data_IF_277462711373
#
_entry.id   IF_277462711373
#
_cell.length_a   1.000
_cell.length_b   1.000
_cell.length_c   1.000
_cell.angle_alpha   90.00
_cell.angle_beta   90.00
_cell.angle_gamma   90.00
#
_symmetry.space_group_name_H-M   'P 1'
#
loop_
_entity.id
_entity.type
_entity.pdbx_description
1 polymer ?
#
# COMPACT_ATOMS: atom_id res chain seq x y z
N UNK A 1 9.29 -24.35 -17.46
CA UNK A 1 9.51 -22.70 -17.83
C UNK A 1 9.91 -22.32 -16.90
N UNK A 2 10.74 -20.69 -17.30
CA UNK A 2 10.75 -20.07 -16.34
C UNK A 2 10.30 -19.10 -15.70
N UNK A 3 10.19 -18.81 -14.16
CA UNK A 3 9.55 -18.39 -13.35
C UNK A 3 9.53 -16.52 -13.98
N UNK A 4 10.67 -16.70 -13.90
CA UNK A 4 11.28 -15.22 -14.44
C UNK A 4 10.61 -14.59 -16.39
N UNK A 5 10.51 -15.52 -16.52
CA UNK A 5 10.26 -15.23 -18.23
C UNK A 5 8.15 -15.05 -18.37
N UNK A 6 7.83 -15.74 -16.79
CA UNK A 6 6.34 -15.41 -16.91
C UNK A 6 5.75 -13.86 -16.20
N UNK A 7 6.64 -13.84 -14.86
CA UNK A 7 7.06 -12.43 -14.66
C UNK A 7 6.69 -11.22 -15.17
N UNK A 8 8.42 -11.10 -15.94
CA UNK A 8 8.50 -9.81 -17.10
C UNK A 8 8.28 -10.34 -18.23
N UNK A 9 6.68 -11.20 -18.53
CA UNK A 9 6.44 -10.55 -20.06
C UNK A 9 5.94 -9.29 -20.25
N UNK A 10 6.12 -8.85 -21.33
CA UNK A 10 5.18 -7.84 -21.72
C UNK A 10 3.91 -7.96 -21.98
N UNK A 11 2.75 -7.44 -21.67
CA UNK A 11 1.57 -7.60 -21.77
C UNK A 11 0.75 -7.04 -23.19
N UNK A 12 0.86 -6.81 -24.28
CA UNK A 12 0.57 -6.63 -25.75
C UNK A 12 -0.33 -5.72 -25.96
N UNK A 13 -1.76 -6.53 -25.08
CA UNK A 13 -3.17 -6.15 -25.45
C UNK A 13 -3.79 -5.79 -24.59
N UNK A 14 -4.62 -4.44 -24.41
CA UNK A 14 -5.30 -4.22 -23.46
C UNK A 14 -6.48 -5.17 -22.62
N UNK A 15 -6.95 -5.93 -23.80
CA UNK A 15 -7.83 -6.99 -23.36
C UNK A 15 -6.91 -7.82 -21.99
N UNK A 16 -6.07 -8.58 -22.24
CA UNK A 16 -5.22 -9.61 -21.87
C UNK A 16 -4.77 -8.66 -20.47
N UNK A 17 -4.26 -7.52 -20.96
CA UNK A 17 -4.00 -6.90 -19.45
C UNK A 17 -4.93 -6.30 -18.30
N UNK A 18 -6.09 -5.94 -19.24
CA UNK A 18 -7.25 -5.85 -18.03
C UNK A 18 -7.79 -7.00 -17.23
N UNK A 19 -7.34 -7.98 -18.10
CA UNK A 19 -8.15 -9.29 -17.39
C UNK A 19 -7.03 -9.91 -16.31
N UNK A 20 -5.58 -9.88 -17.01
CA UNK A 20 -5.16 -9.93 -15.89
C UNK A 20 -4.86 -9.30 -14.26
N UNK A 21 -5.15 -7.91 -14.45
CA UNK A 21 -5.63 -7.10 -12.91
C UNK A 21 -6.67 -7.51 -12.68
N UNK A 22 -7.33 -7.43 -13.23
CA UNK A 22 -9.14 -7.75 -12.68
C UNK A 22 -9.22 -9.35 -12.31
N UNK A 23 -8.64 -9.96 -12.33
CA UNK A 23 -8.18 -11.38 -11.69
C UNK A 23 -7.55 -11.36 -11.00
N UNK A 24 -6.32 -10.63 -10.71
CA UNK A 24 -5.43 -10.56 -9.16
C UNK A 24 -6.18 -9.96 -8.64
N UNK A 25 -7.02 -8.84 -9.04
CA UNK A 25 -7.62 -8.09 -7.70
C UNK A 25 -8.84 -9.38 -7.40
N UNK A 26 -9.41 -10.23 -7.94
CA UNK A 26 -10.37 -10.61 -7.30
C UNK A 26 -9.53 -11.83 -6.32
N UNK A 27 -8.27 -12.65 -7.14
CA UNK A 27 -7.90 -13.86 -6.04
C UNK A 27 -7.33 -12.87 -4.86
N UNK A 28 -6.92 -11.56 -4.96
CA UNK A 28 -6.73 -10.70 -3.68
C UNK A 28 -7.60 -10.40 -2.62
N UNK A 29 -8.86 -10.21 -3.71
CA UNK A 29 -10.48 -10.11 -2.57
C UNK A 29 -10.56 -11.36 -1.75
N UNK A 30 -10.50 -12.58 -2.73
CA UNK A 30 -11.47 -13.84 -2.29
C UNK A 30 -10.09 -14.14 -0.74
N UNK A 31 -8.54 -13.95 -0.82
CA UNK A 31 -7.48 -14.58 -0.03
C UNK A 31 -7.60 -13.53 1.28
N UNK A 32 -8.18 -12.58 0.83
CA UNK A 32 -8.49 -11.68 2.11
C UNK A 32 -9.76 -11.85 2.77
N UNK A 33 -10.60 -12.33 2.08
CA UNK A 33 -12.17 -12.71 2.33
C UNK A 33 -11.46 -14.45 3.83
N UNK A 34 -10.75 -14.99 2.69
CA UNK A 34 -10.34 -16.43 3.71
C UNK A 34 -9.57 -15.77 4.80
N UNK A 35 -8.78 -14.77 4.99
CA UNK A 35 -7.63 -14.05 6.65
C UNK A 35 -8.68 -13.75 7.23
N UNK A 36 -9.58 -13.05 7.17
CA UNK A 36 -10.88 -12.68 7.85
C UNK A 36 -11.72 -13.71 8.60
N UNK A 37 -12.01 -14.73 7.61
CA UNK A 37 -12.33 -15.92 7.96
C UNK A 37 -11.63 -16.70 8.97
N UNK A 38 -10.35 -16.90 8.31
CA UNK A 38 -9.61 -17.51 9.52
C UNK A 38 -9.31 -16.48 10.41
N UNK A 39 -9.32 -15.63 10.35
CA UNK A 39 -9.00 -14.27 12.13
C UNK A 39 -10.33 -15.20 12.56
N UNK A 40 -11.76 -14.53 12.44
CA UNK A 40 -12.86 -14.65 12.97
C UNK A 40 -13.13 -16.08 13.81
N UNK A 41 -12.54 -17.14 12.97
CA UNK A 41 -12.97 -18.19 13.01
C UNK A 41 -11.57 -18.89 14.30
N UNK A 42 -10.51 -18.72 14.65
CA UNK A 42 -9.73 -18.87 15.44
C UNK A 42 -10.06 -17.57 16.73
N UNK A 43 -10.02 -16.00 16.77
CA UNK A 43 -10.25 -15.39 17.86
C UNK A 43 -11.90 -14.92 17.98
N UNK A 44 -12.54 -15.65 17.41
CA UNK A 44 -14.26 -15.11 17.62
C UNK A 44 -14.16 -13.36 18.10
N UNK A 45 -15.40 -13.25 18.21
CA UNK A 45 -16.09 -11.91 18.95
C UNK A 45 -14.87 -11.33 20.23
N UNK A 46 -13.79 -11.55 19.66
CA UNK A 46 -12.47 -11.40 20.83
C UNK A 46 -12.14 -9.81 20.74
N UNK A 47 -11.46 -9.16 21.58
CA UNK A 47 -10.99 -7.85 22.09
C UNK A 47 -9.56 -7.97 21.31
N UNK A 48 -8.82 -9.00 21.51
CA UNK A 48 -7.74 -8.83 20.66
C UNK A 48 -7.82 -8.54 19.11
N UNK A 49 -8.61 -9.44 18.32
CA UNK A 49 -9.53 -9.15 17.16
C UNK A 49 -10.08 -7.97 16.31
N UNK A 50 -10.44 -6.99 17.09
CA UNK A 50 -10.81 -5.95 17.59
C UNK A 50 -9.76 -4.46 17.37
N UNK A 51 -8.70 -4.87 18.50
CA UNK A 51 -7.33 -4.19 18.73
C UNK A 51 -6.58 -4.75 17.06
N UNK A 52 -6.65 -5.43 16.31
CA UNK A 52 -5.95 -6.13 14.89
C UNK A 52 -6.73 -4.83 14.20
N UNK A 53 -8.11 -5.40 13.80
CA UNK A 53 -8.65 -4.75 12.81
C UNK A 53 -8.92 -2.99 12.98
N UNK A 54 -8.88 -2.40 14.38
CA UNK A 54 -8.42 -1.16 14.54
C UNK A 54 -7.13 -0.57 14.08
N UNK A 55 -6.22 -1.30 14.44
CA UNK A 55 -4.95 -0.89 14.29
C UNK A 55 -4.36 -0.75 12.85
N UNK A 56 -4.73 -1.56 12.12
CA UNK A 56 -5.01 -0.94 10.54
C UNK A 56 -5.88 0.53 9.79
N UNK A 57 -6.68 0.55 10.47
CA UNK A 57 -7.56 1.58 10.01
C UNK A 57 -6.68 2.99 9.64
N UNK A 58 -5.91 3.15 10.53
CA UNK A 58 -5.32 4.16 9.94
C UNK A 58 -4.52 4.45 9.33
N UNK A 59 -2.94 3.06 9.23
CA UNK A 59 -2.63 3.06 7.68
C UNK A 59 -3.09 2.85 6.45
N UNK A 60 -4.53 2.14 6.63
CA UNK A 60 -4.92 1.79 4.98
C UNK A 60 -5.79 2.98 4.32
N UNK A 61 -6.00 4.01 5.47
CA UNK A 61 -7.00 4.95 5.40
C UNK A 61 -6.16 5.78 4.36
N UNK A 62 -4.52 5.95 5.28
CA UNK A 62 -3.48 6.73 4.39
C UNK A 62 -3.17 6.62 2.96
N UNK A 63 -2.83 4.78 2.93
CA UNK A 63 -2.79 4.49 1.86
C UNK A 63 -3.15 4.43 0.82
N UNK A 64 -4.60 4.06 1.05
CA UNK A 64 -5.73 4.17 -0.16
C UNK A 64 -5.82 5.86 -0.27
N UNK A 65 -5.91 6.73 0.41
CA UNK A 65 -6.03 8.19 -0.07
C UNK A 65 -4.92 8.83 -0.62
N UNK A 66 -3.80 8.66 -0.18
CA UNK A 66 -2.25 9.15 -0.70
C UNK A 66 -1.56 8.58 -1.48
N UNK A 67 -1.89 7.03 -1.52
CA UNK A 67 -1.02 6.38 -2.93
C UNK A 67 -1.88 5.88 -3.48
N UNK A 68 -2.88 4.62 -3.63
CA UNK A 68 -3.62 4.67 -4.53
C UNK A 68 -4.64 5.57 -5.22
N UNK A 69 -4.91 6.64 -4.47
CA UNK A 69 -5.85 7.62 -5.47
C UNK A 69 -4.90 8.88 -5.61
N UNK A 70 -3.49 9.23 -5.17
CA UNK A 70 -2.65 10.43 -5.48
C UNK A 70 -1.61 9.93 -6.10
N UNK A 71 -0.65 9.35 -5.55
CA UNK A 71 0.49 9.18 -6.33
C UNK A 71 0.79 8.42 -7.68
N UNK A 72 0.12 7.56 -7.35
CA UNK A 72 0.02 6.43 -8.96
C UNK A 72 -1.04 7.08 -9.64
N UNK A 73 -2.07 7.54 -9.46
CA UNK A 73 -2.49 8.34 -10.92
C UNK A 73 -1.73 9.70 -11.38
N UNK A 74 -1.04 10.42 -10.14
CA UNK A 74 -0.23 11.92 -10.96
C UNK A 74 0.97 11.21 -11.13
N UNK A 75 1.81 10.20 -11.18
CA UNK A 75 3.02 9.94 -11.55
C UNK A 75 3.18 9.51 -12.65
N UNK A 76 2.80 8.28 -12.93
CA UNK A 76 2.47 7.98 -14.12
C UNK A 76 2.58 8.61 -15.69
N UNK A 77 1.97 9.66 -15.83
CA UNK A 77 1.47 10.76 -16.70
C UNK A 77 2.89 11.49 -16.79
N UNK A 78 3.65 12.14 -15.88
CA UNK A 78 4.59 12.57 -15.60
C UNK A 78 5.88 11.98 -16.25
N UNK A 79 5.77 10.83 -15.59
CA UNK A 79 6.88 9.90 -15.76
C UNK A 79 7.25 9.12 -17.29
N UNK A 80 5.76 9.07 -17.98
CA UNK A 80 5.78 9.33 -19.01
C UNK A 80 5.91 9.98 -19.97
N UNK A 81 5.71 11.52 -19.78
CA UNK A 81 6.40 12.59 -20.63
C UNK A 81 7.72 12.72 -20.22
N UNK A 82 8.67 12.77 -19.40
CA UNK A 82 9.83 12.47 -19.28
C UNK A 82 10.40 11.94 -20.02
N UNK A 83 9.71 10.45 -19.82
CA UNK A 83 10.67 8.97 -20.44
C UNK A 83 10.77 9.18 -22.12
N UNK A 84 9.70 9.48 -22.59
CA UNK A 84 9.08 10.12 -24.08
C UNK A 84 10.82 11.29 -24.22
N UNK A 85 10.68 11.94 -24.10
CA UNK A 85 11.59 13.19 -23.99
C UNK A 85 13.12 12.63 -23.83
N UNK A 86 13.57 12.50 -22.30
CA UNK A 86 15.12 12.22 -21.83
C UNK A 86 14.65 11.06 -21.01
N UNK A 87 15.28 9.55 -20.74
CA UNK A 87 15.59 8.59 -20.13
C UNK A 87 16.12 8.81 -19.05
N UNK A 88 16.77 9.83 -18.94
CA UNK A 88 17.83 9.93 -18.24
C UNK A 88 17.17 11.21 -16.75
N UNK A 89 16.28 11.86 -17.55
CA UNK A 89 15.78 12.79 -16.54
C UNK A 89 14.59 12.15 -16.24
N UNK A 90 13.94 11.00 -16.81
CA UNK A 90 13.19 10.50 -16.06
C UNK A 90 13.80 9.57 -15.18
N UNK A 91 14.83 8.95 -14.80
CA UNK A 91 14.85 8.07 -13.94
C UNK A 91 15.37 9.14 -12.62
N UNK A 92 15.86 10.42 -13.28
CA UNK A 92 16.30 11.34 -12.31
C UNK A 92 15.06 12.05 -11.63
N UNK A 93 13.95 12.17 -11.91
CA UNK A 93 12.53 12.49 -11.31
C UNK A 93 11.76 10.94 -10.35
N UNK A 94 12.57 9.71 -11.03
CA UNK A 94 11.72 8.88 -9.99
C UNK A 94 12.15 8.92 -8.68
N UNK A 95 13.86 9.36 -8.61
CA UNK A 95 14.69 9.25 -7.51
C UNK A 95 14.27 10.95 -6.48
N UNK A 96 14.10 11.62 -7.23
CA UNK A 96 13.58 12.95 -6.40
C UNK A 96 12.21 12.66 -5.60
N UNK A 97 11.17 11.96 -6.59
CA UNK A 97 9.45 11.37 -6.11
C UNK A 97 10.16 11.16 -4.97
N UNK A 98 11.29 9.56 -5.14
CA UNK A 98 11.16 8.38 -4.00
C UNK A 98 11.78 9.24 -2.56
N UNK A 99 12.96 10.12 -2.86
CA UNK A 99 13.71 10.82 -1.54
C UNK A 99 12.82 12.02 -1.17
N UNK A 100 12.04 12.55 -1.78
CA UNK A 100 11.24 13.93 -1.02
C UNK A 100 10.10 13.11 -0.48
N UNK A 101 9.79 11.41 -0.89
CA UNK A 101 8.63 11.03 -0.05
C UNK A 101 9.32 10.67 1.00
N UNK A 102 10.19 9.66 1.26
CA UNK A 102 11.39 8.99 1.74
C UNK A 102 11.16 10.57 3.44
N UNK A 103 11.36 11.28 2.99
CA UNK A 103 11.72 12.33 3.76
C UNK A 103 10.93 12.47 4.59
N UNK A 104 9.15 12.89 3.44
CA UNK A 104 7.64 13.36 4.14
C UNK A 104 7.89 12.93 5.13
N UNK A 105 7.54 11.64 4.75
CA UNK A 105 7.00 9.96 5.66
C UNK A 105 7.37 9.81 6.39
N UNK A 106 9.18 9.82 6.87
CA UNK A 106 9.59 9.78 7.94
C UNK A 106 9.31 11.07 9.13
N UNK A 107 9.11 12.30 8.88
CA UNK A 107 8.54 13.14 9.06
C UNK A 107 7.42 13.18 9.53
N UNK A 108 6.39 12.57 9.05
CA UNK A 108 5.02 12.38 9.53
C UNK A 108 4.89 10.80 10.16
N UNK A 109 5.89 9.78 10.14
CA UNK A 109 5.72 8.80 11.09
C UNK A 109 5.97 9.06 12.02
N UNK A 110 7.05 10.51 12.39
CA UNK A 110 7.95 10.56 13.56
C UNK A 110 6.55 11.18 14.65
N UNK A 111 5.81 12.21 13.73
CA UNK A 111 4.55 12.73 14.34
C UNK A 111 3.37 11.74 14.80
N UNK A 112 2.83 11.02 13.79
CA UNK A 112 1.98 9.94 14.00
C UNK A 112 2.81 8.72 15.49
N UNK A 113 4.02 8.64 15.10
CA UNK A 113 4.17 7.96 16.12
C UNK A 113 3.74 8.61 17.71
N UNK A 114 4.12 9.53 17.88
CA UNK A 114 3.98 10.60 19.16
C UNK A 114 2.16 10.92 19.30
N UNK A 115 1.74 11.10 18.25
CA UNK A 115 0.08 11.15 18.24
C UNK A 115 -0.79 10.16 18.00
N UNK A 116 -0.21 8.81 17.71
CA UNK A 116 -0.87 7.63 18.13
C UNK A 116 -2.01 7.14 18.79
N UNK A 117 -1.87 7.51 20.32
CA UNK A 117 -2.30 7.35 21.48
C UNK A 117 -3.61 8.70 21.40
N UNK A 118 -3.95 9.36 20.94
CA UNK A 118 -4.79 10.19 20.99
C UNK A 118 -5.72 9.80 19.46
N UNK A 119 -4.64 9.48 18.85
CA UNK A 119 -5.82 9.41 17.37
C UNK A 119 -6.84 8.11 17.53
N UNK A 120 -6.26 7.25 18.41
CA UNK A 120 -6.74 5.57 19.11
C UNK A 120 -7.59 5.89 19.72
N UNK A 121 -7.90 7.00 20.64
CA UNK A 121 -8.28 6.85 21.71
C UNK A 121 -9.77 7.69 21.15
N UNK A 122 -9.65 8.59 20.00
CA UNK A 122 -10.68 8.60 19.20
C UNK A 122 -11.32 7.70 18.65
N UNK A 123 -11.01 6.84 17.83
CA UNK A 123 -11.28 5.76 16.62
C UNK A 123 -11.85 5.02 17.75
N UNK A 124 -11.56 4.76 18.86
CA UNK A 124 -11.96 3.48 19.88
C UNK A 124 -11.98 3.81 21.03
N UNK A 125 -13.14 4.77 21.29
CA UNK A 125 -13.70 5.27 22.38
C UNK A 125 -13.58 4.27 23.64
N UNK A 126 -14.49 2.64 23.14
CA UNK A 126 -15.13 1.76 23.71
C UNK A 126 -13.46 1.22 24.33
N UNK A 127 -12.39 1.20 24.27
CA UNK A 127 -12.07 0.25 24.23
C UNK A 127 -11.06 0.85 25.76
N UNK A 128 -11.04 -0.30 26.82
CA UNK A 128 -9.95 0.09 27.92
C UNK A 128 -8.74 0.69 27.58
N UNK A 129 -8.16 0.92 28.68
CA UNK A 129 -6.91 1.16 28.78
C UNK A 129 -5.64 0.24 28.37
N UNK A 130 -5.79 -0.96 28.98
CA UNK A 130 -5.20 -1.77 27.90
C UNK A 130 -5.02 -2.37 26.73
N UNK A 131 -6.60 -2.51 26.17
CA UNK A 131 -6.66 -2.62 24.75
C UNK A 131 -6.32 -1.29 23.84
N UNK A 132 -6.09 -0.08 24.55
CA UNK A 132 -5.80 1.27 23.82
C UNK A 132 -4.27 1.21 23.25
N UNK A 133 -3.71 0.95 24.35
CA UNK A 133 -2.04 1.03 24.76
C UNK A 133 -1.57 -0.11 23.22
N UNK A 134 -2.52 -1.11 23.44
CA UNK A 134 -2.11 -2.41 22.69
C UNK A 134 -2.46 -1.90 21.19
N UNK A 135 -3.28 -1.42 20.80
CA UNK A 135 -3.57 -0.88 19.74
C UNK A 135 -2.82 0.11 19.26
N UNK A 136 -2.54 1.03 19.75
CA UNK A 136 -1.50 2.22 19.50
C UNK A 136 -0.22 1.05 19.61
N UNK A 137 0.58 0.62 20.15
CA UNK A 137 1.55 -0.48 19.61
C UNK A 137 1.58 -0.96 18.42
N UNK A 138 0.77 -1.98 18.45
CA UNK A 138 0.13 -2.39 16.58
C UNK A 138 -0.31 -1.40 15.73
N UNK A 139 -0.66 -0.07 15.83
CA UNK A 139 -0.52 0.71 14.80
C UNK A 139 0.71 1.47 14.32
N UNK A 140 0.99 1.76 15.25
CA UNK A 140 2.47 2.21 15.31
C UNK A 140 3.67 1.73 14.36
N UNK A 141 3.92 0.20 14.47
CA UNK A 141 4.28 -0.93 13.96
C UNK A 141 3.63 -0.91 12.51
N UNK A 142 2.46 -1.09 12.22
CA UNK A 142 1.79 -1.49 11.15
C UNK A 142 2.18 -0.26 9.89
N UNK A 143 2.27 0.85 10.68
CA UNK A 143 2.36 2.50 10.11
C UNK A 143 4.06 2.25 9.42
N UNK A 144 4.65 1.73 10.28
CA UNK A 144 6.13 1.78 9.52
C UNK A 144 5.98 1.03 7.95
N UNK A 145 5.20 -0.37 7.88
CA UNK A 145 5.42 -1.07 6.54
C UNK A 145 4.80 0.05 5.69
N UNK A 146 3.62 1.12 5.88
CA UNK A 146 3.46 1.96 4.77
C UNK A 146 4.25 3.09 3.86
N UNK A 147 5.64 3.02 4.44
CA UNK A 147 6.12 3.32 3.30
C UNK A 147 6.83 2.70 2.48
N UNK A 148 7.15 1.20 2.79
CA UNK A 148 7.04 0.15 1.72
C UNK A 148 6.05 0.21 0.56
N UNK A 149 4.74 0.14 0.93
CA UNK A 149 3.93 0.01 0.25
C UNK A 149 3.61 1.70 -0.55
N UNK A 150 4.53 2.53 0.29
CA UNK A 150 4.10 3.69 -0.36
C UNK A 150 5.50 3.83 -2.12
N UNK A 151 6.59 3.51 -1.55
CA UNK A 151 7.78 2.87 -2.11
C UNK A 151 7.20 1.98 -3.61
N UNK A 152 6.54 1.23 -3.56
CA UNK A 152 5.76 -0.06 -4.29
C UNK A 152 5.11 1.15 -5.00
N UNK A 153 3.84 1.77 -4.65
CA UNK A 153 3.35 2.11 -5.78
C UNK A 153 3.53 3.36 -7.06
N UNK A 154 5.16 3.44 -6.85
CA UNK A 154 6.08 4.36 -7.72
C UNK A 154 6.24 3.35 -8.34
N UNK A 155 6.58 2.08 -7.70
CA UNK A 155 7.27 0.94 -9.37
C UNK A 155 6.59 0.45 -9.95
N UNK A 156 5.46 0.15 -9.22
CA UNK A 156 4.34 -0.05 -9.86
C UNK A 156 3.56 0.94 -11.00
N UNK A 157 3.55 1.70 -11.05
CA UNK A 157 3.67 2.98 -12.05
C UNK A 157 4.34 3.12 -13.04
N UNK A 158 5.59 2.77 -12.97
CA UNK A 158 6.67 2.39 -13.60
C UNK A 158 6.54 0.98 -14.81
N UNK A 159 5.98 -0.06 -13.78
CA UNK A 159 5.91 -1.42 -14.37
C UNK A 159 4.85 -0.94 -15.44
N UNK A 160 3.66 -0.56 -14.92
CA UNK A 160 2.59 -0.55 -15.43
C UNK A 160 2.84 0.42 -17.20
N UNK A 161 3.65 1.53 -16.90
CA UNK A 161 4.13 2.21 -18.45
C UNK A 161 4.51 1.03 -19.07
N UNK A 162 5.40 0.14 -19.02
CA UNK A 162 6.52 -0.39 -19.50
C UNK A 162 5.34 -1.64 -20.02
N UNK A 163 4.06 -1.88 -19.58
CA UNK A 163 3.16 -3.20 -20.17
C UNK A 163 4.02 -4.06 -19.11
N UNK A 164 4.37 -4.34 -18.03
CA UNK A 164 4.59 -5.10 -16.80
C UNK A 164 3.38 -5.34 -16.19
N UNK A 165 2.13 -5.56 -16.24
CA UNK A 165 1.11 -5.79 -15.18
C UNK A 165 1.33 -7.10 -14.44
N UNK A 166 1.85 -7.74 -14.64
CA UNK A 166 1.68 -8.96 -13.80
C UNK A 166 2.78 -9.20 -12.94
N UNK A 167 3.98 -8.58 -12.84
CA UNK A 167 4.80 -8.16 -11.73
C UNK A 167 4.58 -7.58 -10.83
N UNK A 168 3.23 -6.60 -10.91
CA UNK A 168 2.64 -5.71 -9.80
C UNK A 168 1.56 -6.40 -9.53
N UNK A 169 1.11 -7.23 -10.06
CA UNK A 169 -0.60 -7.46 -10.16
C UNK A 169 -0.73 -8.49 -8.63
#
# INVERSE_FOLDING_TARGET
>A
MNLNGILNSKQSGMKKATLIMVVSVLISRVLGLLRDRFLAGYFGTSIDLDIYFTAFRIPDLIYSIIFAGGITVSFLPIFSEYFKKNKEEAWKIVNYVLNIFFVLYFIFLLIFIVFAPQIISYLAPGFDSLAQAKTVDLTRLIFVSVLFFGMSSVVAAILNYFNNFLAFS
#
